data_IF_508307025189
#
_entry.id   IF_508307025189
#
_cell.length_a   1.000
_cell.length_b   1.000
_cell.length_c   1.000
_cell.angle_alpha   90.00
_cell.angle_beta   90.00
_cell.angle_gamma   90.00
#
_symmetry.space_group_name_H-M   'P 1'
#
loop_
_entity.id
_entity.type
_entity.pdbx_description
1 polymer ?
#
# COMPACT_ATOMS: atom_id res chain seq x y z
N UNK A 1 -51.56 16.76 2.14
CA UNK A 1 -50.57 17.23 2.31
C UNK A 1 -50.08 16.77 3.34
N UNK A 2 -48.94 16.31 3.82
CA UNK A 2 -47.54 16.31 3.16
C UNK A 2 -47.00 14.59 3.09
N UNK A 3 -46.42 14.47 2.04
CA UNK A 3 -45.40 13.07 2.34
C UNK A 3 -44.57 13.45 2.68
N UNK A 4 -43.49 13.30 3.90
CA UNK A 4 -42.34 13.56 3.74
C UNK A 4 -41.43 12.11 3.94
N UNK A 5 -40.33 12.53 2.55
CA UNK A 5 -39.60 11.28 2.56
C UNK A 5 -38.56 11.73 2.85
N UNK A 6 -37.86 10.72 3.61
CA UNK A 6 -36.71 10.86 4.19
C UNK A 6 -35.60 10.38 2.86
N UNK A 7 -34.80 11.61 3.28
CA UNK A 7 -33.56 11.94 2.36
C UNK A 7 -32.51 10.82 2.28
N UNK A 8 -31.63 10.20 1.45
CA UNK A 8 -30.67 9.42 1.21
C UNK A 8 -29.50 10.69 1.77
N UNK A 9 -29.12 10.35 3.05
CA UNK A 9 -27.04 10.66 2.83
C UNK A 9 -26.70 9.46 2.34
N UNK A 10 -26.21 9.62 1.48
CA UNK A 10 -25.19 8.73 1.01
C UNK A 10 -24.07 9.48 1.21
N UNK A 11 -23.35 8.95 2.60
CA UNK A 11 -21.69 9.25 2.61
C UNK A 11 -20.73 8.55 1.77
N UNK A 12 -19.86 9.33 0.98
CA UNK A 12 -19.04 9.14 -0.48
C UNK A 12 -17.98 9.08 0.56
N UNK A 13 -18.17 7.80 1.91
CA UNK A 13 -17.13 7.01 2.54
C UNK A 13 -16.34 6.59 1.60
N UNK A 14 -15.10 6.40 1.38
CA UNK A 14 -13.70 5.88 0.72
C UNK A 14 -14.31 4.32 1.60
N UNK A 15 -14.44 3.18 0.85
CA UNK A 15 -15.01 2.54 1.17
C UNK A 15 -13.41 1.80 1.58
N UNK A 16 -13.14 1.36 2.70
CA UNK A 16 -11.51 0.90 2.60
C UNK A 16 -11.36 -0.32 1.88
N UNK A 17 -10.25 -0.92 1.17
CA UNK A 17 -9.71 -1.66 0.18
C UNK A 17 -9.95 -2.82 1.27
N UNK A 18 -10.71 -3.51 1.47
CA UNK A 18 -10.85 -4.90 3.05
C UNK A 18 -9.92 -6.17 2.20
N UNK A 19 -9.75 -6.06 1.33
CA UNK A 19 -9.08 -7.39 0.67
C UNK A 19 -7.90 -6.95 -0.08
N UNK A 20 -6.63 -7.11 0.09
CA UNK A 20 -5.20 -7.22 -0.69
C UNK A 20 -5.82 -8.16 -1.87
N UNK A 21 -5.29 -6.96 -3.36
CA UNK A 21 -5.23 -7.97 -4.43
C UNK A 21 -3.82 -9.05 -4.51
N UNK A 22 -2.85 -8.86 -3.74
CA UNK A 22 -1.80 -10.11 -3.58
C UNK A 22 -1.78 -11.45 -2.83
N UNK A 23 -2.37 -10.88 -1.81
CA UNK A 23 -2.36 -11.93 -0.69
C UNK A 23 -3.97 -12.78 -0.58
N UNK A 24 -5.07 -11.71 -0.75
CA UNK A 24 -6.68 -12.12 -0.69
C UNK A 24 -7.04 -12.23 0.86
N UNK A 25 -5.87 -11.70 1.72
CA UNK A 25 -6.59 -11.32 3.06
C UNK A 25 -6.91 -10.21 3.51
N UNK A 26 -7.19 -10.00 4.45
CA UNK A 26 -8.18 -9.11 4.94
C UNK A 26 -6.98 -8.00 5.40
N UNK A 27 -6.60 -6.72 4.76
CA UNK A 27 -5.95 -5.55 5.16
C UNK A 27 -5.75 -4.68 6.48
N UNK A 28 -7.16 -5.17 7.53
CA UNK A 28 -7.71 -4.71 8.42
C UNK A 28 -7.02 -5.55 9.50
N UNK A 29 -6.38 -7.14 9.87
CA UNK A 29 -6.05 -7.66 10.68
C UNK A 29 -4.89 -7.52 11.16
N UNK A 30 -4.22 -6.69 10.87
CA UNK A 30 -2.85 -6.49 11.54
C UNK A 30 -1.74 -7.52 11.06
N UNK A 31 -2.03 -8.48 10.02
CA UNK A 31 -1.51 -9.64 9.96
C UNK A 31 -0.75 -9.10 8.61
N UNK A 32 0.38 -9.02 8.02
CA UNK A 32 1.57 -8.59 7.01
C UNK A 32 1.15 -9.28 5.99
N UNK A 33 1.10 -8.83 4.44
CA UNK A 33 0.89 -9.61 3.54
C UNK A 33 1.66 -11.22 3.48
N UNK A 34 1.08 -12.48 2.42
CA UNK A 34 2.19 -13.12 2.37
C UNK A 34 3.16 -12.94 1.43
N UNK A 35 2.84 -12.00 0.60
CA UNK A 35 3.58 -11.48 -0.86
C UNK A 35 5.08 -10.85 -0.33
N UNK A 36 6.04 -11.55 -0.60
CA UNK A 36 7.26 -11.27 -0.56
C UNK A 36 7.77 -10.23 -1.56
N UNK A 37 7.22 -9.64 -2.41
CA UNK A 37 7.87 -9.43 -3.80
C UNK A 37 6.54 -8.04 -4.72
N UNK A 38 7.47 -6.97 -4.97
CA UNK A 38 6.63 -5.99 -5.46
C UNK A 38 6.79 -6.39 -7.13
N UNK A 39 5.90 -6.32 -7.94
CA UNK A 39 6.00 -6.21 -9.33
C UNK A 39 5.71 -4.87 -10.29
N UNK A 40 6.44 -4.39 -11.00
CA UNK A 40 6.76 -2.94 -11.62
C UNK A 40 6.01 -3.12 -13.04
N UNK A 41 5.27 -2.25 -12.98
CA UNK A 41 4.96 -1.67 -14.59
C UNK A 41 5.55 -2.31 -15.66
N UNK A 42 7.13 -1.92 -15.40
CA UNK A 42 7.92 -2.35 -16.96
C UNK A 42 7.95 -3.97 -16.59
N UNK A 43 7.27 -4.65 -15.85
CA UNK A 43 7.79 -6.47 -15.45
C UNK A 43 8.58 -6.85 -14.75
N UNK A 44 9.47 -5.92 -13.95
CA UNK A 44 10.56 -6.23 -13.33
C UNK A 44 9.76 -6.89 -11.97
N UNK A 45 10.25 -7.90 -11.01
CA UNK A 45 9.85 -7.56 -9.64
C UNK A 45 11.23 -7.62 -8.99
N UNK A 46 11.08 -7.31 -7.64
CA UNK A 46 11.50 -6.55 -6.66
C UNK A 46 11.28 -7.81 -5.26
N UNK A 47 12.65 -8.23 -4.68
CA UNK A 47 11.73 -8.07 -3.21
C UNK A 47 10.78 -7.24 -2.35
N UNK A 48 10.13 -7.68 -1.77
CA UNK A 48 9.35 -6.69 -0.82
C UNK A 48 10.28 -6.60 0.15
N UNK A 49 10.31 -5.16 1.08
CA UNK A 49 10.92 -4.88 2.22
C UNK A 49 9.99 -5.25 3.59
N UNK A 50 10.62 -6.24 4.46
CA UNK A 50 9.45 -6.36 5.87
C UNK A 50 9.77 -5.00 6.59
N UNK A 51 8.78 -4.99 7.66
CA UNK A 51 8.89 -3.63 8.48
C UNK A 51 9.45 -3.95 8.99
N UNK A 52 10.55 -2.80 9.72
CA UNK A 52 11.54 -2.62 10.30
C UNK A 52 13.14 -3.25 9.99
N UNK A 53 12.87 -3.60 8.68
CA UNK A 53 14.70 -3.53 8.06
C UNK A 53 14.97 -2.67 6.99
N UNK A 54 13.80 -1.74 6.68
CA UNK A 54 13.53 -0.88 6.19
C UNK A 54 14.58 0.41 5.80
N UNK A 55 14.89 0.99 5.19
CA UNK A 55 16.22 2.26 5.45
C UNK A 55 15.58 3.24 6.03
N UNK A 56 14.36 3.53 6.31
CA UNK A 56 13.90 4.45 6.64
C UNK A 56 12.96 4.23 7.88
N UNK A 57 13.05 3.23 8.56
CA UNK A 57 12.16 2.39 9.23
C UNK A 57 12.01 3.37 10.90
N UNK A 58 11.02 4.05 11.63
CA UNK A 58 11.65 4.44 12.73
C UNK A 58 10.26 3.23 13.75
N UNK A 59 11.52 2.43 14.76
CA UNK A 59 11.32 1.59 14.78
C UNK A 59 10.09 2.19 16.12
N UNK A 60 8.26 1.76 15.72
CA UNK A 60 7.68 1.64 15.87
C UNK A 60 7.69 -0.02 16.39
N UNK A 61 7.05 -1.03 17.70
CA UNK A 61 6.68 -1.94 17.64
C UNK A 61 5.37 -2.54 16.83
N UNK A 62 4.79 -1.53 16.06
CA UNK A 62 4.02 -2.40 14.52
C UNK A 62 3.88 -1.05 13.68
N UNK A 63 3.79 -1.30 12.63
CA UNK A 63 3.88 -0.12 11.36
C UNK A 63 2.47 0.75 11.80
N UNK A 64 2.40 1.94 11.96
CA UNK A 64 1.61 2.99 12.54
C UNK A 64 0.29 3.17 11.31
N UNK A 65 0.74 2.77 9.77
CA UNK A 65 -0.22 2.48 8.45
C UNK A 65 -0.61 1.29 8.42
N UNK A 66 -0.58 0.24 8.82
CA UNK A 66 -0.79 -1.22 8.68
C UNK A 66 -1.21 -2.23 9.65
N UNK A 67 -0.41 -1.77 11.16
CA UNK A 67 -0.08 -2.52 12.34
C UNK A 67 0.39 -3.82 12.35
N UNK A 68 1.39 -4.24 11.01
CA UNK A 68 2.66 -5.45 11.10
C UNK A 68 3.36 -5.36 11.87
N UNK A 69 3.74 -6.30 12.15
CA UNK A 69 4.67 -6.66 13.36
C UNK A 69 6.61 -6.42 12.77
N UNK A 70 6.99 -6.33 13.23
CA UNK A 70 8.51 -6.24 12.46
C UNK A 70 8.95 -7.65 12.13
N UNK A 71 9.40 -7.35 10.76
CA UNK A 71 9.43 -8.96 10.04
C UNK A 71 8.39 -9.21 9.06
N UNK A 72 7.02 -8.66 9.46
CA UNK A 72 6.12 -9.15 8.60
C UNK A 72 6.03 -8.27 7.46
N UNK A 73 5.66 -8.52 5.97
CA UNK A 73 5.90 -7.89 4.71
C UNK A 73 4.18 -6.60 4.73
N UNK A 74 4.52 -5.42 4.41
CA UNK A 74 3.23 -4.87 4.34
C UNK A 74 2.81 -5.35 3.28
N UNK A 75 1.08 -4.89 3.72
CA UNK A 75 0.22 -5.14 2.18
C UNK A 75 0.54 -3.93 0.96
N UNK A 76 0.55 -4.03 0.05
CA UNK A 76 1.15 -3.39 -0.51
C UNK A 76 0.07 -2.10 -0.97
N UNK A 77 1.21 -0.61 -0.79
CA UNK A 77 0.40 0.75 -0.73
C UNK A 77 0.19 0.97 0.51
N UNK A 78 0.79 0.29 1.33
CA UNK A 78 0.89 1.00 2.81
C UNK A 78 1.64 2.07 2.95
N UNK A 79 1.22 3.29 3.70
CA UNK A 79 1.73 4.59 2.97
C UNK A 79 3.05 4.75 4.27
N UNK A 80 3.98 3.41 4.88
CA UNK A 80 4.71 3.73 5.44
C UNK A 80 5.81 2.50 4.56
N UNK A 81 5.28 1.75 3.73
CA UNK A 81 6.24 0.84 2.88
C UNK A 81 7.55 1.45 2.09
N UNK A 82 8.23 0.91 2.28
CA UNK A 82 9.68 1.62 1.56
C UNK A 82 10.00 0.76 0.29
N UNK A 83 9.83 1.48 -0.75
CA UNK A 83 10.44 1.04 -1.78
C UNK A 83 11.29 0.65 -2.48
N UNK A 84 11.49 -0.97 -3.25
CA UNK A 84 12.65 -1.55 -3.03
C UNK A 84 13.46 -1.05 -4.09
N UNK A 85 12.87 -0.29 -5.30
CA UNK A 85 13.61 0.22 -6.22
C UNK A 85 14.16 1.37 -5.87
N UNK A 86 13.51 2.63 -5.16
CA UNK A 86 14.37 3.76 -4.72
C UNK A 86 14.40 4.46 -3.51
N UNK A 87 13.96 3.62 -2.51
CA UNK A 87 14.33 3.45 -0.94
C UNK A 87 13.31 4.72 -0.56
N UNK A 88 12.18 5.56 -1.42
CA UNK A 88 11.19 6.29 -1.15
C UNK A 88 9.86 5.58 -0.32
N UNK A 89 9.30 6.22 -0.35
CA UNK A 89 7.57 5.20 0.36
C UNK A 89 7.04 4.81 -0.97
N UNK A 90 7.00 4.09 -0.87
CA UNK A 90 6.38 2.56 -2.64
C UNK A 90 5.02 4.18 -3.42
N UNK A 91 4.22 4.04 -2.05
CA UNK A 91 2.89 4.85 -2.31
C UNK A 91 3.25 6.54 -2.78
N UNK A 92 4.43 6.94 -2.50
CA UNK A 92 4.51 7.90 -3.28
C UNK A 92 5.39 8.42 -4.43
N UNK A 93 6.25 7.77 -4.33
CA UNK A 93 7.77 7.37 -5.55
C UNK A 93 7.47 7.42 -6.80
N UNK A 94 5.87 7.12 -6.92
CA UNK A 94 5.81 6.97 -8.58
C UNK A 94 6.62 6.09 -9.24
N UNK A 95 7.11 5.33 -8.89
CA UNK A 95 7.86 3.75 -9.43
C UNK A 95 7.30 3.28 -9.63
N UNK A 96 5.83 2.86 -9.70
CA UNK A 96 4.51 2.27 -9.54
C UNK A 96 3.51 3.08 -10.64
N UNK A 97 3.73 4.12 -11.07
CA UNK A 97 3.35 4.88 -12.37
C UNK A 97 3.53 3.63 -13.75
N UNK A 98 2.21 3.91 -14.61
CA UNK A 98 2.48 3.42 -15.76
C UNK A 98 3.42 4.60 -16.67
N UNK A 99 3.29 5.52 -16.20
CA UNK A 99 3.99 6.58 -17.16
C UNK A 99 5.19 6.40 -16.89
N UNK A 100 5.73 5.85 -15.62
CA UNK A 100 7.94 6.31 -15.75
C UNK A 100 7.84 4.65 -16.39
N UNK A 101 7.45 3.71 -17.06
CA UNK A 101 8.31 3.17 -17.98
C UNK A 101 8.14 3.56 -19.33
N UNK A 102 7.62 4.62 -19.70
CA UNK A 102 7.25 5.56 -20.69
C UNK A 102 8.39 6.67 -20.37
N UNK A 103 8.52 7.52 -19.18
CA UNK A 103 9.67 8.02 -19.28
C UNK A 103 11.36 7.97 -18.82
N UNK A 104 11.31 7.01 -19.64
CA UNK A 104 13.07 7.19 -19.47
C UNK A 104 13.26 8.70 -19.21
N UNK A 105 13.07 9.56 -18.34
CA UNK A 105 13.78 10.85 -18.64
C UNK A 105 14.91 11.16 -18.78
N UNK A 106 15.31 11.88 -20.08
CA UNK A 106 16.52 12.45 -20.65
C UNK A 106 17.23 13.26 -19.86
N UNK A 107 18.08 13.15 -19.61
CA UNK A 107 19.12 14.07 -19.13
C UNK A 107 19.30 15.66 -18.71
#
# INVERSE_FOLDING_TARGET
MTLRGESGESTLGERPIRQCAYCRRDTSAGEGCTTDTITFPDGTVEAAIAYGTESTARFAERCPGCDVEPGGYHHPFCPNEECPRCGGRLMHCGCLDTDCVSRRWPE
#
